data_IF_154291488644
#
_entry.id   IF_154291488644
#
_cell.length_a   1.000
_cell.length_b   1.000
_cell.length_c   1.000
_cell.angle_alpha   90.00
_cell.angle_beta   90.00
_cell.angle_gamma   90.00
#
_symmetry.space_group_name_H-M   'P 1'
#
loop_
_entity.id
_entity.type
_entity.pdbx_description
1 polymer ?
#
# COMPACT_ATOMS: atom_id res chain seq x y z
N UNK A 1 6.70 11.86 -10.77
CA UNK A 1 7.57 12.37 -9.74
C UNK A 1 6.91 11.95 -8.25
N UNK A 2 7.46 11.43 -7.17
CA UNK A 2 7.46 10.47 -5.99
C UNK A 2 5.98 11.39 -5.31
N UNK A 3 5.89 12.24 -4.68
CA UNK A 3 5.25 13.52 -3.85
C UNK A 3 4.04 14.27 -5.05
N UNK A 4 4.13 13.76 -6.45
CA UNK A 4 3.51 14.86 -6.98
C UNK A 4 3.59 16.64 -6.98
N UNK A 5 5.05 17.04 -6.78
CA UNK A 5 5.55 18.56 -6.01
C UNK A 5 4.70 18.65 -5.21
N UNK A 6 4.28 17.96 -3.95
CA UNK A 6 3.93 18.19 -2.84
C UNK A 6 5.38 18.12 -1.70
N UNK A 7 4.69 18.76 -0.83
CA UNK A 7 6.39 18.99 0.36
C UNK A 7 5.86 17.69 1.11
N UNK A 8 4.81 16.83 1.32
CA UNK A 8 4.44 15.50 1.87
C UNK A 8 4.52 14.66 1.13
N UNK A 9 4.75 13.26 2.14
CA UNK A 9 5.19 11.97 1.75
C UNK A 9 4.30 11.04 2.27
N UNK A 10 3.40 10.14 1.60
CA UNK A 10 3.26 8.91 2.40
C UNK A 10 3.85 8.05 2.58
N UNK A 11 3.86 7.26 4.10
CA UNK A 11 4.68 6.11 4.34
C UNK A 11 4.26 4.92 5.10
N UNK A 12 4.04 3.93 4.86
CA UNK A 12 3.81 2.45 5.44
C UNK A 12 4.64 1.87 5.91
N UNK A 13 4.40 0.89 7.24
CA UNK A 13 5.15 -0.19 7.47
C UNK A 13 4.10 -1.41 7.55
N UNK A 14 4.20 -2.02 6.27
CA UNK A 14 3.43 -3.27 5.88
C UNK A 14 3.29 -4.45 6.96
N UNK A 15 2.06 -5.22 7.42
CA UNK A 15 2.43 -5.56 7.86
C UNK A 15 1.84 -7.26 6.96
N UNK A 16 3.43 -7.50 6.56
CA UNK A 16 3.69 -8.46 5.90
C UNK A 16 5.17 -8.99 6.06
N UNK A 17 5.86 -10.12 6.34
CA UNK A 17 7.19 -10.55 6.61
C UNK A 17 7.82 -10.92 5.38
N UNK A 18 7.25 -10.78 4.55
CA UNK A 18 8.20 -10.98 3.08
C UNK A 18 8.21 -9.35 2.50
N UNK A 19 6.94 -8.61 2.32
CA UNK A 19 7.71 -6.98 2.16
C UNK A 19 8.25 -6.30 3.15
N UNK A 20 8.64 -6.67 4.45
CA UNK A 20 9.59 -6.37 5.46
C UNK A 20 10.88 -6.76 5.57
N UNK A 21 11.68 -8.00 4.64
CA UNK A 21 12.48 -8.91 4.36
C UNK A 21 13.09 -8.19 3.00
N UNK A 22 11.97 -7.98 2.15
CA UNK A 22 12.43 -7.19 1.12
C UNK A 22 13.15 -5.55 1.01
N UNK A 23 12.53 -4.96 1.60
CA UNK A 23 12.55 -3.72 1.76
C UNK A 23 13.74 -3.51 3.24
N UNK A 24 14.17 -4.42 3.63
CA UNK A 24 15.47 -4.85 4.92
C UNK A 24 16.85 -5.09 3.68
N UNK A 25 16.75 -5.68 2.65
CA UNK A 25 17.37 -5.97 2.27
C UNK A 25 17.75 -4.65 0.89
N UNK A 26 16.81 -4.21 0.47
CA UNK A 26 16.71 -3.64 -0.81
C UNK A 26 16.90 -1.41 -0.49
N UNK A 27 16.57 -1.58 0.21
CA UNK A 27 15.97 -0.19 1.08
C UNK A 27 14.60 0.06 1.15
N UNK A 28 14.38 1.33 1.57
CA UNK A 28 13.01 2.06 1.00
C UNK A 28 12.68 1.99 -0.36
N UNK A 29 10.74 1.01 -0.37
CA UNK A 29 10.65 0.94 -1.74
C UNK A 29 9.21 1.58 -1.68
N UNK A 30 9.19 2.82 -2.86
CA UNK A 30 7.92 3.30 -3.11
C UNK A 30 7.01 2.08 -3.70
N UNK A 31 5.78 1.81 -3.81
CA UNK A 31 4.73 0.74 -4.59
C UNK A 31 3.57 2.00 -4.51
N UNK A 32 2.68 0.86 -5.44
CA UNK A 32 1.37 1.36 -5.77
C UNK A 32 0.63 0.11 -5.86
N UNK A 33 -0.62 -0.56 -6.01
CA UNK A 33 -1.36 -1.28 -5.91
C UNK A 33 -0.72 -2.26 -7.52
N UNK A 34 -0.22 -3.23 -7.36
CA UNK A 34 -0.41 -3.85 -8.78
C UNK A 34 -1.38 -4.23 -9.55
N UNK A 35 -1.86 -3.41 -10.36
CA UNK A 35 -2.82 -3.23 -11.23
C UNK A 35 -2.75 -2.16 -11.97
N UNK A 36 -3.81 -2.97 -13.04
CA UNK A 36 -3.93 -1.38 -14.51
C UNK A 36 -5.15 -0.39 -13.38
N UNK A 37 -4.19 1.10 -13.99
CA UNK A 37 -4.84 2.33 -13.23
C UNK A 37 -6.51 2.44 -13.95
N UNK A 38 -7.21 2.17 -12.72
CA UNK A 38 -8.89 2.56 -12.23
C UNK A 38 -9.43 1.11 -12.44
N UNK A 39 -8.75 -0.02 -12.30
CA UNK A 39 -8.65 -1.19 -11.77
C UNK A 39 -8.78 -1.47 -10.43
N UNK A 40 -9.41 -2.78 -10.08
CA UNK A 40 -9.49 -3.27 -8.40
C UNK A 40 -8.42 -3.77 -8.01
N UNK A 41 -7.73 -3.50 -6.72
CA UNK A 41 -6.37 -4.02 -6.26
C UNK A 41 -6.38 -5.67 -6.66
N UNK A 42 -5.45 -6.28 -6.78
CA UNK A 42 -5.01 -7.32 -7.20
C UNK A 42 -4.75 -8.06 -5.28
N UNK A 43 -5.41 -9.17 -5.73
CA UNK A 43 -4.85 -9.99 -4.24
C UNK A 43 -4.56 -11.54 -4.66
N UNK A 44 -4.24 -11.78 -5.66
CA UNK A 44 -3.57 -13.02 -6.23
C UNK A 44 -2.77 -12.73 -7.20
N UNK A 45 -1.80 -13.41 -7.95
CA UNK A 45 -0.53 -13.34 -9.11
C UNK A 45 -1.54 -13.57 -10.15
N UNK A 46 -2.14 -14.71 -10.06
CA UNK A 46 -2.99 -15.36 -10.88
C UNK A 46 -4.32 -14.36 -11.81
N UNK A 47 -4.25 -13.10 -11.03
CA UNK A 47 -5.67 -11.96 -10.91
C UNK A 47 -4.56 -11.16 -11.55
N UNK A 48 -3.38 -10.65 -11.88
CA UNK A 48 -2.75 -9.72 -12.72
C UNK A 48 -2.94 -9.76 -13.97
N UNK A 49 -3.53 -8.07 -14.95
CA UNK A 49 -3.70 -8.08 -16.05
C UNK A 49 -2.15 -8.72 -16.71
N UNK A 50 -2.41 -9.53 -18.03
CA UNK A 50 -1.41 -9.78 -19.10
C UNK A 50 -0.29 -8.60 -19.37
N UNK A 51 -0.61 -7.37 -19.53
CA UNK A 51 0.17 -6.52 -19.74
C UNK A 51 1.46 -6.03 -18.31
N UNK A 52 0.56 -6.21 -17.19
CA UNK A 52 1.71 -5.68 -15.75
C UNK A 52 2.00 -7.38 -15.97
N UNK A 53 1.59 -8.12 -15.94
CA UNK A 53 2.27 -9.41 -15.65
C UNK A 53 4.11 -9.59 -16.59
N UNK A 54 3.35 -9.05 -17.70
CA UNK A 54 4.89 -8.92 -19.04
C UNK A 54 5.35 -7.72 -18.55
N UNK A 55 5.15 -6.70 -18.21
CA UNK A 55 5.69 -5.21 -17.70
C UNK A 55 7.18 -5.64 -16.60
N UNK A 56 6.43 -6.40 -15.54
CA UNK A 56 7.43 -6.66 -14.30
C UNK A 56 8.59 -7.65 -14.53
N UNK A 57 9.80 -7.19 -13.90
CA UNK A 57 11.04 -8.13 -14.31
C UNK A 57 10.97 -9.41 -13.26
N UNK A 58 9.98 -9.57 -12.49
CA UNK A 58 9.73 -10.23 -11.07
C UNK A 58 8.70 -10.67 -10.56
N UNK A 59 7.93 -11.77 -10.26
CA UNK A 59 6.97 -11.79 -8.98
C UNK A 59 7.58 -12.54 -8.17
N UNK A 60 6.99 -11.74 -6.69
CA UNK A 60 7.14 -12.65 -5.72
C UNK A 60 5.76 -12.72 -5.60
N UNK A 61 5.49 -14.27 -5.66
CA UNK A 61 4.23 -15.03 -5.31
C UNK A 61 3.59 -15.45 -3.67
N UNK A 62 3.05 -14.61 -2.66
CA UNK A 62 2.56 -15.73 -1.27
C UNK A 62 1.59 -15.82 -1.04
N UNK A 63 0.46 -16.36 -2.28
CA UNK A 63 -1.06 -16.73 -2.40
C UNK A 63 -1.47 -15.50 -2.14
N UNK A 64 -2.78 -15.66 -1.25
CA UNK A 64 -3.63 -14.47 -1.61
C UNK A 64 -3.13 -13.89 -0.23
N UNK A 65 -3.08 -12.42 -0.65
CA UNK A 65 -2.96 -11.58 0.51
C UNK A 65 -4.20 -11.01 1.26
N UNK A 66 -3.91 -10.69 2.20
CA UNK A 66 -5.18 -10.66 3.42
C UNK A 66 -5.25 -9.29 3.22
N UNK A 67 -6.67 -8.84 3.87
CA UNK A 67 -6.93 -7.69 3.80
C UNK A 67 -7.64 -6.60 2.79
N UNK A 68 -7.35 -5.23 2.83
CA UNK A 68 -8.02 -4.35 2.44
C UNK A 68 -7.19 -3.38 2.45
N UNK A 69 -6.48 -2.56 1.34
CA UNK A 69 -6.20 -1.10 1.39
C UNK A 69 -5.73 -0.38 2.34
N UNK A 70 -4.77 0.00 2.71
CA UNK A 70 -4.37 0.70 3.91
C UNK A 70 -5.39 2.37 3.96
N UNK A 71 -5.48 2.17 5.25
CA UNK A 71 -6.17 4.07 6.00
C UNK A 71 -4.80 4.92 5.46
N UNK A 72 -5.04 6.17 5.01
CA UNK A 72 -4.46 7.09 5.17
C UNK A 72 -4.88 8.15 5.79
N UNK A 73 -3.67 8.32 6.52
CA UNK A 73 -3.84 9.82 7.67
C UNK A 73 -3.12 10.64 7.33
N UNK A 74 -3.23 12.16 7.66
CA UNK A 74 -2.57 13.36 7.42
C UNK A 74 -2.58 13.05 9.19
N UNK A 75 -0.94 13.11 9.93
CA UNK A 75 -0.76 13.27 10.73
C UNK A 75 -1.05 14.64 11.20
N UNK A 76 -0.46 15.79 10.88
CA UNK A 76 -0.45 17.04 11.36
C UNK A 76 -2.01 17.33 11.48
N UNK A 77 -2.88 17.54 10.88
CA UNK A 77 -4.06 17.72 10.78
C UNK A 77 -5.68 16.44 11.53
N UNK A 78 -4.97 15.28 11.52
CA UNK A 78 -5.43 14.30 12.04
C UNK A 78 -6.59 14.07 11.49
N UNK A 79 -6.43 13.97 9.73
CA UNK A 79 -7.62 14.35 8.88
C UNK A 79 -7.56 12.85 8.15
N UNK A 80 -8.53 11.74 7.87
CA UNK A 80 -8.55 10.68 7.33
C UNK A 80 -9.23 11.15 5.90
N UNK A 81 -7.83 11.11 5.29
CA UNK A 81 -7.60 11.16 3.63
C UNK A 81 -8.18 9.74 2.92
N UNK A 82 -8.11 8.71 3.06
CA UNK A 82 -8.83 7.25 2.83
C UNK A 82 -8.95 6.39 3.71
N UNK A 83 -10.35 6.04 3.88
CA UNK A 83 -10.34 5.00 5.05
C UNK A 83 -10.49 3.61 3.95
N UNK A 84 -9.59 2.44 4.73
CA UNK A 84 -9.11 1.42 5.01
C UNK A 84 -9.22 0.65 5.81
N UNK A 85 -8.50 -0.35 6.00
CA UNK A 85 -7.74 -1.73 7.11
C UNK A 85 -7.90 -0.39 8.51
N UNK A 86 -8.73 -0.68 9.26
CA UNK A 86 -8.66 0.01 10.81
C UNK A 86 -9.14 1.34 11.05
N UNK A 87 -9.99 1.49 9.80
CA UNK A 87 -9.89 3.16 9.90
C UNK A 87 -10.47 3.42 10.88
N UNK A 88 -11.64 2.99 11.70
CA UNK A 88 -12.91 3.28 12.90
C UNK A 88 -12.07 3.46 13.88
N UNK A 89 -10.99 2.11 13.63
CA UNK A 89 -10.04 2.30 14.95
C UNK A 89 -9.09 3.16 15.34
N UNK A 90 -8.47 3.90 14.00
CA UNK A 90 -7.42 4.89 13.93
C UNK A 90 -8.38 6.07 14.42
N UNK A 91 -9.75 6.81 13.63
CA UNK A 91 -10.44 7.56 13.67
C UNK A 91 -10.85 7.45 15.14
N UNK A 92 -10.71 6.89 16.05
CA UNK A 92 -11.07 6.82 17.76
C UNK A 92 -10.04 7.08 18.24
N UNK A 93 -8.55 6.47 17.86
CA UNK A 93 -7.28 6.64 18.72
C UNK A 93 -6.49 7.94 18.11
N UNK A 94 -7.05 9.00 17.38
CA UNK A 94 -6.69 10.32 17.11
C UNK A 94 -7.87 10.96 17.95
N UNK A 95 -8.26 11.17 17.90
CA UNK A 95 -9.99 11.54 18.88
C UNK A 95 -9.82 11.54 20.40
N UNK A 96 -8.44 10.59 20.36
CA UNK A 96 -8.24 10.66 22.29
C UNK A 96 -6.71 11.32 22.60
N UNK A 97 -5.76 11.68 21.67
CA UNK A 97 -4.40 11.56 21.22
C UNK A 97 -4.17 12.82 20.80
#
# INVERSE_FOLDING_TARGET
MLTADRDTVGVRVPDSAVARELVRRAGPITATSANESGSPSVRRVDSLAAGVREAVGSVIDTGETPGTESTVVDIESGDIHRRGALADEIETWLAEH
#
